data_IF_223092772466
#
_entry.id   IF_223092772466
#
_cell.length_a   1.000
_cell.length_b   1.000
_cell.length_c   1.000
_cell.angle_alpha   90.00
_cell.angle_beta   90.00
_cell.angle_gamma   90.00
#
_symmetry.space_group_name_H-M   'P 1'
#
loop_
_entity.id
_entity.type
_entity.pdbx_description
1 polymer ?
#
# COMPACT_ATOMS: atom_id res chain seq x y z
N UNK A 1 -22.35 -11.68 -4.57
CA UNK A 1 -21.52 -11.13 -5.53
C UNK A 1 -22.46 -10.42 -6.60
N UNK A 2 -23.66 -10.48 -7.18
CA UNK A 2 -24.57 -10.01 -7.68
C UNK A 2 -24.58 -8.32 -7.30
N UNK A 3 -25.26 -8.23 -5.90
CA UNK A 3 -25.19 -6.52 -5.29
C UNK A 3 -23.93 -6.12 -5.58
N UNK A 4 -22.72 -6.71 -5.51
CA UNK A 4 -21.69 -5.83 -5.72
C UNK A 4 -21.34 -5.48 -7.26
N UNK A 5 -21.49 -6.28 -8.20
CA UNK A 5 -21.67 -5.92 -9.33
C UNK A 5 -21.83 -4.63 -9.89
N UNK A 6 -22.83 -4.07 -9.86
CA UNK A 6 -23.85 -3.02 -9.65
C UNK A 6 -23.17 -1.78 -9.15
N UNK A 7 -22.36 -1.91 -8.17
CA UNK A 7 -21.71 -0.74 -7.14
C UNK A 7 -20.31 -0.60 -8.27
N UNK A 8 -19.46 -2.19 -8.60
CA UNK A 8 -18.43 -1.87 -9.05
C UNK A 8 -18.25 -1.85 -10.70
N UNK A 9 -19.44 -1.39 -10.97
CA UNK A 9 -19.42 -1.01 -13.08
C UNK A 9 -19.05 0.52 -13.07
N UNK A 10 -17.54 -0.25 -13.86
CA UNK A 10 -16.99 1.02 -14.13
C UNK A 10 -17.11 1.45 -15.38
N UNK A 11 -17.25 2.80 -15.72
CA UNK A 11 -17.99 3.43 -16.86
C UNK A 11 -17.12 2.76 -18.46
N UNK A 12 -17.42 2.58 -19.43
CA UNK A 12 -16.49 2.56 -20.34
C UNK A 12 -15.16 3.48 -20.52
N UNK A 13 -15.71 4.75 -20.87
CA UNK A 13 -14.64 5.74 -20.56
C UNK A 13 -13.87 5.81 -19.59
N UNK A 14 -13.87 5.37 -18.00
CA UNK A 14 -13.36 5.48 -17.14
C UNK A 14 -12.16 4.10 -17.37
N UNK A 15 -12.94 3.26 -17.82
CA UNK A 15 -12.04 1.76 -18.43
C UNK A 15 -11.44 2.28 -19.07
N UNK A 16 -11.23 2.88 -20.00
CA UNK A 16 -10.57 3.43 -21.31
C UNK A 16 -9.25 4.26 -21.02
N UNK A 17 -9.72 4.98 -20.01
CA UNK A 17 -8.70 6.00 -19.22
C UNK A 17 -7.92 5.36 -18.34
N UNK A 18 -8.20 4.42 -17.68
CA UNK A 18 -7.58 3.52 -16.72
C UNK A 18 -6.69 2.62 -17.35
N UNK A 19 -6.84 1.79 -18.98
CA UNK A 19 -6.41 1.43 -19.71
C UNK A 19 -4.91 1.79 -20.23
N UNK A 20 -5.17 3.22 -20.59
CA UNK A 20 -4.13 4.25 -21.38
C UNK A 20 -3.21 4.75 -20.15
N UNK A 21 -3.20 3.92 -18.90
CA UNK A 21 -2.18 4.28 -17.70
C UNK A 21 -1.25 3.87 -18.26
N UNK A 22 0.30 4.56 -18.55
CA UNK A 22 1.67 3.76 -18.59
C UNK A 22 2.01 3.31 -16.87
N UNK A 23 1.44 2.14 -16.40
CA UNK A 23 2.10 1.76 -14.93
C UNK A 23 3.05 1.00 -15.40
N UNK A 24 4.48 0.81 -14.84
CA UNK A 24 5.83 0.38 -14.85
C UNK A 24 5.60 -0.79 -14.05
N UNK A 25 5.52 -1.68 -13.99
CA UNK A 25 5.50 -2.66 -13.30
C UNK A 25 6.66 -2.78 -12.20
N UNK A 26 5.82 -3.18 -11.22
CA UNK A 26 6.99 -3.27 -9.69
C UNK A 26 8.06 -4.00 -9.87
N UNK A 27 9.09 -3.20 -9.31
CA UNK A 27 10.54 -4.00 -9.69
C UNK A 27 10.87 -5.00 -8.30
N UNK A 28 10.42 -6.13 -8.05
CA UNK A 28 10.43 -7.00 -7.01
C UNK A 28 12.34 -7.16 -7.16
N UNK A 29 12.49 -7.11 -5.75
CA UNK A 29 13.75 -6.87 -5.41
C UNK A 29 14.51 -5.46 -5.41
N UNK A 30 14.31 -4.61 -5.84
CA UNK A 30 14.84 -3.13 -6.24
C UNK A 30 13.97 -2.24 -5.67
N UNK A 31 12.50 -2.57 -5.25
CA UNK A 31 11.40 -1.48 -4.90
C UNK A 31 10.88 -1.91 -3.82
N UNK A 32 10.62 -1.20 -2.96
CA UNK A 32 10.11 -1.46 -1.43
C UNK A 32 8.60 -2.55 -1.75
N UNK A 33 7.97 -3.28 -1.75
CA UNK A 33 6.67 -3.90 -1.52
C UNK A 33 5.96 -2.81 -0.56
N UNK A 34 4.49 -2.84 -1.26
CA UNK A 34 3.69 -2.48 -0.08
C UNK A 34 3.54 -2.48 1.00
N UNK A 35 4.05 -3.74 1.62
CA UNK A 35 4.12 -4.34 3.33
C UNK A 35 5.44 -3.21 3.71
N UNK A 36 6.25 -3.43 3.08
CA UNK A 36 7.51 -2.51 3.76
C UNK A 36 7.28 -1.41 3.19
N UNK A 37 6.52 -0.66 2.48
CA UNK A 37 6.98 1.04 2.33
C UNK A 37 5.79 1.46 3.30
N UNK A 38 4.62 0.67 3.93
CA UNK A 38 3.26 0.67 4.98
C UNK A 38 4.09 0.83 6.08
N UNK A 39 4.91 -0.68 6.38
CA UNK A 39 5.76 -0.46 7.98
C UNK A 39 6.94 0.21 7.88
N UNK A 40 7.79 0.53 6.82
CA UNK A 40 8.42 1.45 7.21
C UNK A 40 7.75 3.09 7.61
N UNK A 41 6.70 3.51 7.20
CA UNK A 41 5.91 4.37 7.36
C UNK A 41 5.21 4.76 8.33
N UNK A 42 4.91 3.35 9.00
CA UNK A 42 3.88 3.23 10.37
C UNK A 42 5.16 2.96 11.79
N UNK A 43 6.45 2.74 11.15
CA UNK A 43 7.47 2.42 12.48
C UNK A 43 7.88 3.98 12.96
N UNK A 44 7.50 4.29 13.88
CA UNK A 44 8.62 5.51 14.82
C UNK A 44 9.75 4.91 15.43
N UNK A 45 11.29 5.21 15.52
CA UNK A 45 12.01 4.89 16.34
C UNK A 45 12.25 5.94 17.71
N UNK A 46 12.09 4.96 18.87
CA UNK A 46 12.25 6.03 19.81
C UNK A 46 13.48 5.99 20.53
N UNK A 47 14.01 4.76 20.58
CA UNK A 47 15.28 4.60 21.58
C UNK A 47 16.26 4.08 20.48
N UNK A 48 17.37 4.01 20.54
CA UNK A 48 18.63 3.63 19.63
C UNK A 48 20.51 3.55 20.76
N UNK A 49 20.21 2.19 21.09
CA UNK A 49 21.59 2.14 22.25
C UNK A 49 22.27 0.99 21.16
N UNK A 50 23.31 0.43 21.87
CA UNK A 50 24.81 -0.77 21.36
C UNK A 50 23.61 -2.00 21.39
N UNK A 51 23.19 -2.71 20.39
CA UNK A 51 22.68 -3.90 20.70
C UNK A 51 21.06 -4.09 20.97
N UNK A 52 20.75 -3.13 21.16
CA UNK A 52 19.13 -2.46 21.24
C UNK A 52 18.57 -1.25 20.60
N UNK A 53 17.12 -1.44 19.38
CA UNK A 53 16.60 -0.32 19.22
C UNK A 53 15.07 -0.83 19.91
N UNK A 54 14.81 0.60 20.26
CA UNK A 54 12.75 0.31 20.97
C UNK A 54 12.35 1.31 19.37
N UNK A 55 10.92 0.28 19.03
CA UNK A 55 10.56 1.35 17.69
C UNK A 55 8.71 1.02 18.14
N UNK A 56 8.08 2.28 18.17
CA UNK A 56 6.68 1.89 18.10
C UNK A 56 5.90 1.70 16.79
N UNK A 57 4.81 0.79 16.59
CA UNK A 57 4.09 0.89 14.87
C UNK A 57 2.73 1.66 15.10
N UNK A 58 2.70 2.46 14.40
CA UNK A 58 0.75 2.73 14.64
C UNK A 58 0.50 2.38 13.07
N UNK A 59 -0.59 1.53 13.70
CA UNK A 59 -1.64 0.90 12.60
C UNK A 59 -2.63 1.79 12.22
N UNK A 60 -2.47 2.22 10.52
CA UNK A 60 -3.91 3.00 10.58
C UNK A 60 -4.96 2.52 11.23
N UNK A 61 -6.30 3.45 10.95
CA UNK A 61 -7.72 2.52 11.47
C UNK A 61 -7.97 1.87 10.59
N UNK A 62 -7.74 2.22 9.13
CA UNK A 62 -8.72 1.13 8.25
C UNK A 62 -7.46 -0.36 7.96
N UNK A 63 -7.09 -0.32 8.83
CA UNK A 63 -5.91 -1.91 8.54
C UNK A 63 -5.90 -2.73 10.06
N UNK A 64 -7.06 -1.53 11.28
CA UNK A 64 -7.35 -3.10 12.40
C UNK A 64 -8.69 -3.14 12.13
#
# INVERSE_FOLDING_TARGET
MEKAKGILEVRKEEEERVSNLCIEPHRAGEEPSFYESFAIKGITVQEIKPGYVSCTFTVPPRLT
#
